data_IF_289148920560
#
_entry.id   IF_289148920560
#
_cell.length_a   1.000
_cell.length_b   1.000
_cell.length_c   1.000
_cell.angle_alpha   90.00
_cell.angle_beta   90.00
_cell.angle_gamma   90.00
#
_symmetry.space_group_name_H-M   'P 1'
#
loop_
_entity.id
_entity.type
_entity.pdbx_description
1 polymer ?
#
# COMPACT_ATOMS: atom_id res chain seq x y z
N UNK A 1 3.02 7.55 -36.24
CA UNK A 1 1.19 8.44 -35.48
C UNK A 1 1.37 8.37 -34.43
N UNK A 2 1.43 9.64 -33.96
CA UNK A 2 1.64 10.14 -32.22
C UNK A 2 -0.04 10.43 -31.79
N UNK A 3 -0.34 9.35 -30.29
CA UNK A 3 -1.19 9.59 -30.72
C UNK A 3 -1.40 10.50 -29.24
N UNK A 4 -2.00 11.75 -29.83
CA UNK A 4 -2.40 13.34 -28.93
C UNK A 4 -3.22 12.69 -27.73
N UNK A 5 -2.42 12.74 -26.36
CA UNK A 5 -3.78 12.97 -25.11
C UNK A 5 -4.13 14.11 -24.91
N UNK A 6 -5.48 14.09 -25.40
CA UNK A 6 -6.55 15.33 -25.04
C UNK A 6 -6.96 15.80 -24.17
N UNK A 7 -7.11 16.88 -23.18
CA UNK A 7 -7.53 17.41 -22.03
C UNK A 7 -9.13 16.59 -21.61
N UNK A 8 -8.89 16.32 -20.58
CA UNK A 8 -11.14 15.84 -20.45
C UNK A 8 -11.29 17.15 -19.82
N UNK A 9 -12.24 17.86 -19.97
CA UNK A 9 -12.82 19.26 -19.18
C UNK A 9 -13.54 19.07 -18.02
N UNK A 10 -13.01 19.20 -17.06
CA UNK A 10 -13.04 19.49 -15.44
C UNK A 10 -14.36 20.54 -15.36
N UNK A 11 -13.84 21.59 -16.26
CA UNK A 11 -15.20 23.05 -15.85
C UNK A 11 -16.41 22.40 -16.04
N UNK A 12 -16.96 21.50 -16.84
CA UNK A 12 -18.25 20.83 -17.58
C UNK A 12 -18.65 20.44 -16.20
N UNK A 13 -17.85 20.05 -15.28
CA UNK A 13 -18.59 19.17 -13.88
C UNK A 13 -17.95 19.34 -12.85
N UNK A 14 -19.47 19.98 -11.87
CA UNK A 14 -19.04 20.64 -10.67
C UNK A 14 -18.13 19.62 -9.81
N UNK A 15 -17.08 20.52 -9.06
CA UNK A 15 -16.31 19.85 -8.22
C UNK A 15 -16.66 19.78 -7.01
N UNK A 16 -17.85 19.89 -6.14
CA UNK A 16 -18.61 19.93 -4.95
C UNK A 16 -19.46 19.23 -5.01
N UNK A 17 -19.30 18.49 -4.06
CA UNK A 17 -20.30 17.04 -3.63
C UNK A 17 -21.56 17.76 -3.51
N UNK A 18 -22.23 19.18 -3.22
CA UNK A 18 -23.08 19.52 -2.63
C UNK A 18 -24.40 19.36 -4.02
N UNK A 19 -23.45 19.56 -4.98
CA UNK A 19 -24.42 19.45 -6.45
C UNK A 19 -24.99 18.24 -6.21
N UNK A 20 -24.33 16.95 -6.10
CA UNK A 20 -25.38 15.83 -5.57
C UNK A 20 -26.01 15.18 -4.43
N UNK A 21 -25.27 15.79 -3.19
CA UNK A 21 -25.76 15.48 -2.36
C UNK A 21 -26.05 17.22 -1.79
N UNK A 22 -27.12 17.72 -1.84
CA UNK A 22 -27.63 19.25 -1.36
C UNK A 22 -27.67 19.18 -0.08
N UNK A 23 -26.93 20.27 0.88
CA UNK A 23 -27.13 20.23 2.20
C UNK A 23 -28.99 20.35 2.75
N UNK A 24 -29.22 21.33 1.96
CA UNK A 24 -30.83 21.77 1.53
C UNK A 24 -31.55 20.75 1.22
N UNK A 25 -31.68 19.64 1.17
CA UNK A 25 -32.14 18.36 0.56
C UNK A 25 -33.01 18.08 2.38
N UNK A 26 -34.46 17.52 1.68
CA UNK A 26 -35.25 17.12 3.09
C UNK A 26 -34.62 15.63 3.39
N UNK A 27 -33.67 14.93 2.34
CA UNK A 27 -32.68 13.72 2.77
C UNK A 27 -31.64 13.79 3.23
N UNK A 28 -30.87 14.60 3.30
CA UNK A 28 -29.59 15.46 3.70
C UNK A 28 -29.23 14.28 5.14
N UNK A 29 -30.24 14.81 5.97
CA UNK A 29 -29.72 13.66 7.38
C UNK A 29 -29.76 12.64 7.56
N UNK A 30 -30.79 12.23 6.39
CA UNK A 30 -30.76 10.29 6.19
C UNK A 30 -29.76 9.61 5.98
N UNK A 31 -29.27 8.82 6.78
CA UNK A 31 -27.79 7.89 6.99
C UNK A 31 -28.08 6.99 5.75
N UNK A 32 -27.03 7.04 5.19
CA UNK A 32 -26.62 5.91 3.91
C UNK A 32 -27.14 4.68 4.16
N UNK A 33 -26.55 4.34 5.31
CA UNK A 33 -26.66 3.13 5.99
C UNK A 33 -27.49 2.80 6.89
N UNK A 34 -28.15 1.91 8.02
CA UNK A 34 -28.93 1.59 8.87
C UNK A 34 -27.68 1.41 9.92
N UNK A 35 -27.60 2.33 11.44
CA UNK A 35 -26.90 2.02 12.42
C UNK A 35 -26.00 0.54 12.31
N UNK A 36 -27.06 -0.56 12.81
CA UNK A 36 -26.41 -1.56 12.87
C UNK A 36 -25.42 -1.92 12.23
N UNK A 37 -25.74 -1.68 10.99
CA UNK A 37 -24.71 -1.90 9.36
C UNK A 37 -23.58 -0.99 9.50
N UNK A 38 -23.45 -0.06 9.92
CA UNK A 38 -22.31 0.80 10.35
C UNK A 38 -21.58 0.36 11.40
N UNK A 39 -22.08 -0.46 12.82
CA UNK A 39 -21.01 -0.75 13.47
C UNK A 39 -20.68 -2.04 13.26
N UNK A 40 -21.60 -2.69 12.61
CA UNK A 40 -21.02 -3.53 12.02
C UNK A 40 -19.27 -3.64 10.83
N UNK A 41 -19.38 -2.67 10.02
CA UNK A 41 -18.25 -2.25 9.41
C UNK A 41 -17.00 -1.60 9.83
N UNK A 42 -17.77 -0.88 11.01
CA UNK A 42 -16.90 -0.18 12.17
C UNK A 42 -15.84 -1.62 12.95
N UNK A 43 -16.61 -2.31 13.34
CA UNK A 43 -16.25 -2.99 13.86
C UNK A 43 -15.28 -4.48 13.03
N UNK A 44 -15.93 -4.58 11.77
CA UNK A 44 -14.60 -4.97 10.64
C UNK A 44 -13.41 -4.24 10.43
N UNK A 45 -13.74 -3.10 10.49
CA UNK A 45 -12.85 -1.76 10.43
C UNK A 45 -11.53 -1.95 11.28
N UNK A 46 -12.04 -1.71 12.73
CA UNK A 46 -10.93 -1.97 13.87
C UNK A 46 -10.35 -3.35 13.83
N UNK A 47 -11.29 -4.36 13.72
CA UNK A 47 -10.58 -5.81 13.40
C UNK A 47 -9.13 -5.44 12.22
N UNK A 48 -9.46 -5.00 11.48
CA UNK A 48 -8.62 -4.86 10.20
C UNK A 48 -7.22 -4.44 10.54
N UNK A 49 -7.84 -3.25 11.48
CA UNK A 49 -6.38 -2.36 11.74
C UNK A 49 -5.88 -3.25 12.80
N UNK A 50 -6.68 -3.93 13.87
CA UNK A 50 -5.67 -3.63 15.31
C UNK A 50 -5.68 -5.19 15.60
N UNK A 51 -6.46 -6.25 14.95
CA UNK A 51 -6.22 -7.67 14.80
C UNK A 51 -6.79 -7.89 16.46
N UNK A 52 -8.15 -7.60 16.45
CA UNK A 52 -9.13 -7.74 17.91
C UNK A 52 -10.10 -8.99 17.99
N UNK A 53 -9.63 -10.14 16.67
CA UNK A 53 -10.24 -11.20 16.84
C UNK A 53 -9.17 -12.28 16.31
N UNK A 54 -8.83 -13.79 16.10
CA UNK A 54 -8.29 -14.74 15.65
C UNK A 54 -8.06 -14.85 14.04
N UNK A 55 -8.90 -14.40 13.42
CA UNK A 55 -9.45 -14.50 12.05
C UNK A 55 -9.04 -13.06 11.19
N UNK A 56 -8.61 -11.81 12.12
CA UNK A 56 -8.08 -10.79 11.69
C UNK A 56 -7.11 -11.17 10.52
N UNK A 57 -7.24 -10.14 9.48
CA UNK A 57 -6.05 -9.92 8.65
C UNK A 57 -4.93 -8.97 9.19
N UNK A 58 -4.88 -8.23 10.15
CA UNK A 58 -3.97 -7.39 10.59
C UNK A 58 -2.39 -7.93 10.86
N UNK A 59 -1.74 -6.38 10.58
CA UNK A 59 -0.44 -6.58 11.19
C UNK A 59 0.22 -7.08 12.69
N UNK A 60 -0.93 -6.26 13.57
CA UNK A 60 -1.24 -6.88 14.66
C UNK A 60 -1.98 -8.34 15.35
N UNK A 61 -2.49 -9.35 14.46
CA UNK A 61 -2.70 -10.52 14.56
C UNK A 61 -1.52 -11.29 14.78
N UNK A 62 -1.19 -11.84 15.66
CA UNK A 62 -0.15 -12.95 15.59
C UNK A 62 -0.67 -14.51 14.59
N UNK A 63 -1.67 -14.63 15.18
CA UNK A 63 -2.22 -15.93 13.81
C UNK A 63 -2.16 -15.78 12.25
N UNK A 64 -2.41 -14.85 11.98
CA UNK A 64 -2.31 -14.01 10.96
C UNK A 64 -0.74 -13.49 10.14
N UNK A 65 -0.08 -13.03 10.46
CA UNK A 65 1.27 -12.60 10.30
C UNK A 65 1.75 -14.68 10.60
N UNK A 66 1.86 -14.84 11.47
CA UNK A 66 2.69 -16.97 11.50
C UNK A 66 2.13 -17.16 10.30
N UNK A 67 0.66 -17.34 9.58
CA UNK A 67 0.70 -18.03 8.42
C UNK A 67 1.05 -17.31 7.32
N UNK A 68 1.29 -16.07 7.55
CA UNK A 68 2.36 -15.60 6.13
C UNK A 68 3.50 -15.87 6.48
N UNK A 69 4.03 -16.05 7.48
CA UNK A 69 5.66 -16.01 7.34
C UNK A 69 5.92 -17.93 7.12
N UNK A 70 4.95 -18.71 7.78
CA UNK A 70 5.05 -20.25 7.09
C UNK A 70 4.60 -19.59 5.32
N UNK A 71 4.08 -18.94 4.65
CA UNK A 71 3.70 -19.35 3.31
C UNK A 71 4.50 -18.66 2.44
N UNK A 72 6.30 -18.44 2.49
CA UNK A 72 7.16 -17.84 1.73
C UNK A 72 7.43 -16.81 1.07
N UNK A 73 7.26 -15.99 2.79
CA UNK A 73 7.68 -14.70 3.06
C UNK A 73 9.01 -13.97 2.61
N UNK A 74 9.82 -14.93 2.84
CA UNK A 74 11.48 -14.75 2.19
C UNK A 74 11.41 -15.11 0.61
N UNK A 75 10.81 -15.84 -0.02
CA UNK A 75 10.97 -16.10 -1.52
C UNK A 75 9.73 -15.02 -1.84
N UNK A 76 8.47 -14.48 -1.73
CA UNK A 76 8.00 -13.85 -2.40
C UNK A 76 9.14 -11.97 -2.39
N UNK A 77 9.87 -11.73 -1.19
CA UNK A 77 10.21 -10.92 -1.17
C UNK A 77 11.84 -10.85 -2.27
N UNK A 78 12.14 -12.14 -2.04
CA UNK A 78 13.69 -12.45 -3.61
C UNK A 78 13.18 -12.33 -4.86
N UNK A 79 11.92 -12.63 -4.79
CA UNK A 79 11.46 -12.71 -6.43
C UNK A 79 11.12 -11.18 -6.49
N UNK A 80 10.77 -10.43 -5.88
CA UNK A 80 10.92 -9.23 -6.08
C UNK A 80 11.97 -8.17 -6.17
N UNK A 81 13.13 -8.53 -5.52
CA UNK A 81 14.41 -8.00 -5.85
C UNK A 81 14.81 -8.81 -6.74
N UNK A 82 14.78 -9.86 -7.35
CA UNK A 82 14.86 -10.45 -8.60
C UNK A 82 14.69 -9.54 -9.82
N UNK A 83 13.06 -9.31 -9.81
CA UNK A 83 12.53 -8.93 -10.26
C UNK A 83 13.21 -7.38 -10.99
N UNK A 84 12.96 -6.61 -10.11
CA UNK A 84 13.88 -5.07 -9.91
C UNK A 84 15.43 -5.46 -10.55
N UNK A 85 16.46 -6.21 -10.07
CA UNK A 85 17.60 -6.06 -10.27
C UNK A 85 18.42 -7.23 -11.07
N UNK A 86 17.28 -7.66 -11.41
CA UNK A 86 18.08 -8.56 -12.81
C UNK A 86 18.86 -7.87 -14.22
N UNK A 87 19.64 -8.53 -14.54
CA UNK A 87 20.69 -8.46 -15.54
C UNK A 87 19.97 -7.77 -16.88
N UNK A 88 18.21 -8.04 -17.18
CA UNK A 88 17.72 -7.35 -18.26
C UNK A 88 16.27 -6.21 -18.13
N UNK A 89 16.92 -5.73 -16.45
CA UNK A 89 15.87 -4.58 -16.33
C UNK A 89 16.46 -3.11 -16.50
N UNK A 90 16.26 -2.83 -16.71
CA UNK A 90 16.13 -1.25 -17.32
C UNK A 90 15.16 -0.46 -16.56
N UNK A 91 15.44 0.88 -15.37
CA UNK A 91 14.59 1.28 -14.65
C UNK A 91 15.46 2.41 -14.80
N UNK A 92 14.63 3.70 -14.63
CA UNK A 92 14.97 4.99 -15.07
C UNK A 92 14.84 5.79 -13.53
N UNK A 93 15.85 6.49 -13.21
CA UNK A 93 16.31 7.83 -11.86
C UNK A 93 14.93 9.05 -12.21
N UNK A 94 15.05 9.42 -11.03
CA UNK A 94 14.39 10.74 -11.43
C UNK A 94 14.52 11.41 -12.17
N UNK A 95 15.83 11.95 -12.53
CA UNK A 95 16.55 12.55 -13.20
C UNK A 95 16.29 11.85 -14.63
N UNK A 96 15.84 11.22 -15.11
CA UNK A 96 15.23 10.76 -16.82
C UNK A 96 16.76 10.29 -16.93
N UNK A 97 17.60 9.63 -16.49
CA UNK A 97 18.64 8.55 -16.79
C UNK A 97 19.04 7.45 -16.68
N UNK A 98 19.38 6.37 -17.19
CA UNK A 98 18.90 4.70 -16.79
C UNK A 98 20.14 4.71 -15.58
N UNK A 99 19.47 4.19 -14.48
CA UNK A 99 20.36 3.45 -13.54
C UNK A 99 21.59 2.78 -13.94
N UNK A 100 22.44 2.68 -12.97
CA UNK A 100 24.06 2.10 -14.00
C UNK A 100 23.92 0.29 -12.81
N UNK A 101 24.83 -0.52 -13.19
CA UNK A 101 24.55 -1.90 -12.78
C UNK A 101 25.19 -1.84 -11.46
N UNK A 102 25.83 -0.34 -10.76
CA UNK A 102 26.59 0.15 -9.37
C UNK A 102 25.66 0.41 -8.56
N UNK A 103 24.39 1.00 -9.07
CA UNK A 103 23.21 1.15 -8.69
C UNK A 103 22.52 -0.01 -8.13
N UNK A 104 22.42 -0.92 -9.10
CA UNK A 104 21.67 -2.05 -8.89
C UNK A 104 22.52 -3.01 -7.45
N UNK A 105 24.08 -3.10 -7.59
CA UNK A 105 24.57 -3.38 -6.67
C UNK A 105 24.47 -2.68 -5.16
N UNK A 106 23.90 -1.83 -4.93
CA UNK A 106 23.87 -0.37 -3.50
C UNK A 106 22.46 -1.41 -3.77
N UNK A 107 21.45 -1.04 -4.26
CA UNK A 107 20.12 -1.44 -4.13
C UNK A 107 20.13 -2.79 -2.98
N UNK A 108 20.47 -3.98 -4.06
CA UNK A 108 20.96 -5.24 -3.46
C UNK A 108 21.85 -5.25 -2.29
N UNK A 109 22.71 -4.82 -1.84
CA UNK A 109 23.36 -4.68 -0.85
C UNK A 109 22.63 -3.93 0.07
N UNK A 110 21.81 -3.14 0.74
CA UNK A 110 20.36 -2.14 1.71
C UNK A 110 19.45 -3.42 1.61
N UNK A 111 19.17 -4.16 0.47
CA UNK A 111 17.84 -5.19 0.36
C UNK A 111 17.50 -5.90 1.48
N UNK A 112 19.30 -6.94 1.29
CA UNK A 112 19.45 -7.94 1.97
C UNK A 112 19.29 -7.81 3.18
N UNK A 113 18.18 -8.67 3.81
CA UNK A 113 17.48 -8.80 5.04
C UNK A 113 17.38 -9.79 5.14
N UNK A 114 17.18 -10.35 6.80
CA UNK A 114 16.50 -11.62 6.86
C UNK A 114 15.04 -11.39 7.78
N UNK A 115 14.17 -12.20 6.73
CA UNK A 115 12.68 -12.23 7.43
C UNK A 115 12.81 -13.28 8.37
N UNK A 116 12.22 -13.01 9.94
CA UNK A 116 12.85 -13.66 10.54
C UNK A 116 10.89 -14.97 10.81
N UNK A 117 10.77 -15.90 10.53
CA UNK A 117 9.92 -17.00 10.60
C UNK A 117 9.00 -16.89 11.97
N UNK A 118 9.46 -16.10 12.68
CA UNK A 118 8.83 -16.40 14.33
C UNK A 118 7.95 -15.32 14.37
N UNK A 119 6.33 -14.54 14.86
CA UNK A 119 5.96 -13.49 15.15
C UNK A 119 6.29 -13.08 16.50
N UNK A 120 6.75 -11.78 16.51
CA UNK A 120 6.98 -11.14 17.86
C UNK A 120 6.49 -10.59 17.98
N UNK A 121 5.20 -10.48 19.26
CA UNK A 121 4.48 -9.16 19.78
C UNK A 121 5.25 -8.19 20.28
N UNK A 122 6.10 -7.99 20.88
CA UNK A 122 7.25 -7.02 20.85
C UNK A 122 7.89 -6.37 20.06
N UNK A 123 7.84 -6.70 18.61
CA UNK A 123 7.79 -5.98 17.25
C UNK A 123 6.71 -5.28 16.53
N UNK A 124 5.76 -5.49 17.09
CA UNK A 124 4.80 -4.33 16.54
C UNK A 124 5.41 -2.76 16.36
N UNK A 125 4.83 -2.78 15.22
CA UNK A 125 5.08 -1.08 14.96
C UNK A 125 4.26 -0.61 14.97
N UNK A 126 3.99 0.80 15.00
CA UNK A 126 3.33 1.99 14.64
C UNK A 126 3.54 2.93 13.40
N UNK A 127 3.15 3.79 12.91
CA UNK A 127 3.84 4.82 12.02
C UNK A 127 3.28 6.25 12.22
N UNK A 128 4.75 6.39 13.15
CA UNK A 128 4.94 7.84 14.00
C UNK A 128 4.42 9.23 13.06
N UNK A 129 4.60 9.34 11.41
CA UNK A 129 4.66 9.69 10.54
C UNK A 129 4.49 9.39 9.71
N UNK A 130 3.88 10.13 8.97
CA UNK A 130 3.22 9.74 7.25
C UNK A 130 4.49 9.14 6.31
N UNK A 131 4.97 7.82 6.12
CA UNK A 131 5.64 7.00 5.27
C UNK A 131 4.93 6.50 4.11
N UNK A 132 5.92 5.93 3.23
CA UNK A 132 5.12 5.56 1.53
C UNK A 132 6.12 4.29 1.49
N UNK A 133 5.68 2.98 1.49
CA UNK A 133 6.30 1.74 1.41
C UNK A 133 6.48 1.96 -0.30
N UNK A 134 8.02 1.41 -0.28
CA UNK A 134 8.51 0.82 -1.47
C UNK A 134 9.10 -0.64 -1.92
N UNK A 135 9.20 -1.09 -3.07
CA UNK A 135 9.70 -2.31 -3.35
C UNK A 135 11.05 -2.37 -3.23
N UNK A 136 11.59 -1.24 -3.20
CA UNK A 136 13.40 -1.30 -2.90
C UNK A 136 13.97 -0.04 -1.49
N UNK A 137 14.44 -1.13 -1.31
CA UNK A 137 15.28 -0.26 0.05
C UNK A 137 16.48 0.43 -0.40
N UNK A 138 15.89 2.12 -1.27
CA UNK A 138 16.66 3.24 -1.46
C UNK A 138 15.92 4.41 -1.43
N UNK A 139 15.37 4.80 -1.44
CA UNK A 139 14.06 6.14 -1.45
C UNK A 139 13.68 6.71 -2.87
N UNK A 140 14.35 6.11 -4.01
CA UNK A 140 14.39 6.42 -5.14
C UNK A 140 13.03 5.49 -6.38
N UNK A 141 12.66 6.55 -7.01
CA UNK A 141 12.14 6.23 -7.89
C UNK A 141 12.38 5.24 -8.86
N UNK A 142 12.07 4.13 -9.40
CA UNK A 142 12.22 3.85 -10.72
C UNK A 142 11.14 3.35 -11.61
N UNK A 143 11.24 4.65 -12.77
CA UNK A 143 10.25 4.20 -13.77
C UNK A 143 10.70 3.43 -15.41
#
# INVERSE_FOLDING_TARGET
MTRQKTRFPLADYSQSVDKWIPPDSADYTIPVIDSATQQRYFHALKSHYFGMDSEAHSPWNGFYITALLKKNAAQARDASIKQFLSDGSAYWGENFRLYTSRWKEEVRGNTDTQIDNIYHASRRGIMVRESFSQSAANGRPAL
#
